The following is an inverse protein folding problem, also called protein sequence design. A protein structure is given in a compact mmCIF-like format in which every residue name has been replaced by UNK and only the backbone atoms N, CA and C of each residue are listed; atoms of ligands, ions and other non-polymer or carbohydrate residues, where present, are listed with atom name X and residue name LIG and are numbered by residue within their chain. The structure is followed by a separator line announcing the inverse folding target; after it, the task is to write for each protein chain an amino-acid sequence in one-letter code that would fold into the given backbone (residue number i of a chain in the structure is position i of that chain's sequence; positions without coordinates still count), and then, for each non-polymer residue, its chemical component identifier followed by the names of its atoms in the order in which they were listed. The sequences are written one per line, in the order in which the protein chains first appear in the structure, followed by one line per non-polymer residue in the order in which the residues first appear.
data_IF_837239638327
#
_entry.id   IF_837239638327
#
_cell.length_a   1.000
_cell.length_b   1.000
_cell.length_c   1.000
_cell.angle_alpha   90.00
_cell.angle_beta   90.00
_cell.angle_gamma   90.00
#
_symmetry.space_group_name_H-M   'P 1'
#
loop_
_entity.id
_entity.type
_entity.pdbx_description
1 polymer ?
#
# COMPACT_ATOMS: atom_id res chain seq x y z
N UNK A 1 -6.04 25.06 -4.34
CA UNK A 1 -7.42 24.67 -4.40
C UNK A 1 -7.49 23.50 -4.92
N UNK A 2 -8.43 22.38 -4.25
CA UNK A 2 -8.42 21.24 -4.19
C UNK A 2 -9.10 20.52 -5.02
N UNK A 3 -8.83 19.78 -6.47
CA UNK A 3 -9.83 19.45 -6.72
C UNK A 3 -10.42 18.06 -5.83
N UNK A 4 -12.15 18.15 -5.90
CA UNK A 4 -12.30 17.10 -5.18
C UNK A 4 -12.33 15.67 -6.36
N UNK A 5 -11.73 14.74 -6.09
CA UNK A 5 -11.75 13.58 -6.81
C UNK A 5 -13.52 13.20 -6.79
N UNK A 6 -13.57 13.39 -8.08
CA UNK A 6 -14.79 12.92 -8.38
C UNK A 6 -15.25 10.67 -7.78
N UNK A 7 -15.44 10.75 -6.86
CA UNK A 7 -15.42 9.26 -6.59
C UNK A 7 -17.44 8.68 -6.71
N UNK A 8 -17.60 8.49 -8.21
CA UNK A 8 -18.44 8.00 -8.47
C UNK A 8 -19.19 6.77 -7.75
N UNK A 9 -19.50 6.66 -7.15
CA UNK A 9 -20.44 5.86 -6.44
C UNK A 9 -21.34 5.12 -6.94
N UNK A 10 -20.86 3.80 -7.58
CA UNK A 10 -22.10 2.84 -8.14
C UNK A 10 -23.19 2.18 -7.58
N UNK A 11 -23.97 1.97 -7.64
CA UNK A 11 -25.00 0.76 -7.18
C UNK A 11 -25.01 -0.37 -8.22
N UNK A 12 -24.54 -1.29 -7.45
CA UNK A 12 -24.42 -2.98 -8.28
C UNK A 12 -25.37 -4.07 -7.27
N UNK A 13 -25.48 -4.90 -8.17
CA UNK A 13 -26.43 -6.03 -7.83
C UNK A 13 -25.62 -7.07 -8.18
N UNK A 14 -25.32 -8.28 -6.93
CA UNK A 14 -24.83 -9.12 -7.27
C UNK A 14 -25.43 -10.47 -7.87
N UNK A 15 -24.40 -11.52 -8.63
CA UNK A 15 -24.49 -12.43 -9.16
C UNK A 15 -25.26 -13.47 -8.46
N UNK A 16 -25.77 -14.68 -8.48
CA UNK A 16 -26.46 -15.38 -7.38
C UNK A 16 -25.89 -16.33 -6.58
N UNK A 17 -24.38 -16.30 -6.39
CA UNK A 17 -23.66 -17.34 -6.26
C UNK A 17 -22.32 -16.59 -5.15
N UNK A 18 -22.34 -15.16 -5.48
CA UNK A 18 -21.26 -14.31 -5.21
C UNK A 18 -21.44 -13.87 -4.02
N UNK A 19 -20.34 -13.80 -2.73
CA UNK A 19 -20.30 -13.13 -1.65
C UNK A 19 -19.28 -12.12 -1.37
N UNK A 20 -19.69 -11.28 -1.46
CA UNK A 20 -19.03 -9.71 -1.32
C UNK A 20 -18.72 -9.18 0.46
N UNK A 21 -17.14 -8.96 -0.08
CA UNK A 21 -16.83 -8.75 1.43
C UNK A 21 -16.37 -6.51 1.34
N UNK A 22 -16.60 -5.89 2.56
CA UNK A 22 -16.15 -4.40 2.65
C UNK A 22 -14.47 -4.64 2.16
N UNK A 23 -14.41 -3.53 1.88
CA UNK A 23 -12.64 -3.06 0.91
C UNK A 23 -12.16 -4.84 -0.17
N UNK A 24 -13.45 -5.71 -0.28
CA UNK A 24 -13.04 -6.09 -1.47
C UNK A 24 -12.73 -5.73 -2.68
N UNK A 25 -11.28 -6.47 -3.44
CA UNK A 25 -11.43 -5.67 -4.77
C UNK A 25 -11.76 -6.63 -5.61
N UNK A 26 -12.35 -5.96 -6.65
CA UNK A 26 -12.98 -6.88 -7.73
C UNK A 26 -12.52 -6.64 -9.17
N UNK A 27 -12.25 -7.25 -9.65
CA UNK A 27 -11.53 -7.02 -11.30
C UNK A 27 -12.56 -7.77 -12.18
N UNK A 28 -12.87 -7.06 -13.06
CA UNK A 28 -14.13 -7.49 -14.16
C UNK A 28 -13.48 -6.98 -15.71
N UNK A 29 -12.98 -8.40 -16.16
CA UNK A 29 -12.27 -8.42 -17.69
C UNK A 29 -13.30 -8.47 -18.56
N UNK A 30 -12.91 -7.05 -19.53
CA UNK A 30 -13.62 -6.55 -20.66
C UNK A 30 -13.31 -5.81 -21.64
N UNK A 31 -13.22 -5.35 -22.34
CA UNK A 31 -12.73 -3.94 -23.67
C UNK A 31 -11.76 -3.13 -22.64
N UNK A 32 -12.44 -2.53 -21.47
CA UNK A 32 -11.68 -1.49 -20.60
C UNK A 32 -11.36 -2.01 -19.55
N UNK A 33 -11.26 -3.05 -19.09
CA UNK A 33 -10.52 -3.89 -17.96
C UNK A 33 -10.96 -2.96 -16.75
N UNK A 34 -12.04 -3.33 -16.00
CA UNK A 34 -12.82 -2.15 -14.77
C UNK A 34 -12.15 -3.18 -13.43
N UNK A 35 -11.69 -2.17 -12.21
CA UNK A 35 -11.18 -2.28 -11.17
C UNK A 35 -12.07 -1.58 -10.11
N UNK A 36 -12.89 -2.51 -9.58
CA UNK A 36 -13.51 -1.99 -8.37
C UNK A 36 -12.99 -2.53 -6.62
N UNK A 37 -13.32 -1.83 -6.11
CA UNK A 37 -13.95 -1.73 -4.62
C UNK A 37 -14.78 -2.10 -3.99
N UNK A 38 -15.13 -2.89 -3.20
CA UNK A 38 -16.33 -2.42 -2.83
C UNK A 38 -16.38 -1.68 -1.01
N UNK A 39 -17.46 -0.87 -1.19
CA UNK A 39 -17.80 -0.11 -0.14
C UNK A 39 -17.82 -0.40 0.97
N UNK A 40 -19.32 -1.00 0.24
CA UNK A 40 -20.69 -1.12 1.49
C UNK A 40 -21.40 -2.55 0.93
N UNK A 41 -21.33 -3.08 1.68
CA UNK A 41 -22.38 -4.39 1.68
C UNK A 41 -23.92 -4.15 1.93
N UNK A 42 -25.20 -3.95 1.14
CA UNK A 42 -26.37 -4.19 1.68
C UNK A 42 -27.18 -5.40 1.67
N UNK A 43 -27.99 -5.20 2.21
CA UNK A 43 -29.25 -6.12 2.29
C UNK A 43 -29.56 -6.44 1.28
N UNK A 44 -30.38 -7.51 0.82
CA UNK A 44 -30.79 -8.05 -0.86
C UNK A 44 -29.81 -7.91 -2.40
N UNK A 45 -28.34 -8.23 -2.01
CA UNK A 45 -27.57 -8.41 -3.01
C UNK A 45 -27.55 -6.95 -3.51
N UNK A 46 -27.35 -5.89 -2.78
CA UNK A 46 -26.70 -4.79 -3.11
C UNK A 46 -25.64 -4.50 -2.68
N UNK A 47 -24.46 -3.17 -3.04
CA UNK A 47 -23.24 -3.17 -2.44
C UNK A 47 -23.29 -1.76 -3.50
N UNK A 48 -22.10 -1.25 -2.78
CA UNK A 48 -21.48 0.32 -3.33
C UNK A 48 -20.38 -0.04 -3.49
N UNK A 49 -20.17 0.08 -4.84
CA UNK A 49 -18.67 0.05 -5.31
C UNK A 49 -18.37 1.50 -5.78
N UNK A 50 -16.60 1.45 -5.78
CA UNK A 50 -16.04 2.58 -6.24
C UNK A 50 -14.83 2.11 -7.11
N UNK A 51 -14.75 2.85 -8.25
CA UNK A 51 -13.67 2.99 -9.05
C UNK A 51 -12.53 3.16 -8.28
N UNK A 52 -11.49 2.24 -8.65
CA UNK A 52 -10.03 2.16 -8.30
C UNK A 52 -9.39 3.27 -8.59
N UNK A 53 -8.34 3.88 -7.99
CA UNK A 53 -7.60 4.75 -8.66
C UNK A 53 -6.26 4.10 -9.08
N UNK A 54 -5.79 4.39 -10.53
CA UNK A 54 -5.33 3.72 -11.23
C UNK A 54 -3.56 4.36 -10.46
N UNK A 55 -2.81 3.85 -9.95
CA UNK A 55 -1.08 4.26 -9.41
C UNK A 55 -0.28 3.72 -10.85
N UNK A 56 -0.69 2.88 -11.84
CA UNK A 56 0.28 2.54 -12.69
C UNK A 56 0.58 2.95 -14.20
N UNK A 57 0.30 4.55 -14.02
CA UNK A 57 0.36 5.77 -14.72
C UNK A 57 1.62 6.49 -14.18
N UNK A 58 2.15 7.54 -15.01
CA UNK A 58 3.12 8.34 -14.04
C UNK A 58 2.14 9.58 -13.23
N UNK A 59 1.69 9.74 -13.34
CA UNK A 59 0.60 10.62 -12.44
C UNK A 59 -0.99 9.96 -11.95
N UNK A 60 -1.71 9.94 -10.90
CA UNK A 60 -0.78 10.04 -9.60
C UNK A 60 0.34 8.82 -9.09
N UNK A 61 1.46 9.18 -9.11
CA UNK A 61 2.63 8.31 -7.98
C UNK A 61 2.28 8.60 -6.50
N UNK A 62 2.82 7.29 -6.10
CA UNK A 62 2.96 7.68 -4.15
C UNK A 62 4.26 7.83 -4.25
N UNK A 63 4.61 8.88 -4.07
CA UNK A 63 6.42 8.90 -3.24
C UNK A 63 6.90 8.65 -4.60
N UNK A 64 7.12 9.15 -5.74
CA UNK A 64 7.92 8.53 -6.83
C UNK A 64 7.44 7.48 -7.26
N UNK A 65 6.81 6.41 -6.52
CA UNK A 65 6.68 4.80 -7.17
C UNK A 65 5.01 4.86 -7.60
N UNK A 66 5.28 3.98 -8.84
CA UNK A 66 4.09 3.61 -9.73
C UNK A 66 3.65 2.25 -9.42
N UNK A 67 2.68 1.60 -9.38
CA UNK A 67 2.36 0.27 -9.37
C UNK A 67 2.50 -0.18 -10.92
N UNK A 68 3.39 -1.68 -10.63
CA UNK A 68 3.93 -2.15 -11.74
C UNK A 68 2.54 -3.21 -12.58
N UNK A 69 1.58 -3.64 -11.69
CA UNK A 69 0.26 -4.72 -11.61
C UNK A 69 -0.75 -4.30 -11.04
N UNK A 70 -1.32 -5.37 -11.18
CA UNK A 70 -3.01 -5.08 -10.31
C UNK A 70 -3.20 -5.17 -9.05
N UNK A 71 -2.21 -6.51 -8.57
CA UNK A 71 -2.34 -6.41 -7.28
C UNK A 71 -1.42 -5.25 -6.35
N UNK A 72 -0.52 -4.62 -7.32
CA UNK A 72 0.04 -3.43 -6.75
C UNK A 72 -0.75 -2.60 -6.54
N UNK A 73 -0.95 -2.32 -7.44
CA UNK A 73 -2.22 -0.58 -7.73
C UNK A 73 -3.75 -0.98 -6.44
N UNK A 74 -3.95 -2.19 -6.63
CA UNK A 74 -4.82 -2.67 -5.12
C UNK A 74 -3.96 -2.09 -4.12
N UNK A 75 -2.66 -2.71 -3.91
CA UNK A 75 -2.37 -2.31 -2.54
C UNK A 75 -2.36 -1.04 -2.34
N UNK A 76 -2.08 -0.14 -3.04
CA UNK A 76 -1.49 1.00 -2.94
C UNK A 76 -2.98 1.89 -2.61
N UNK A 77 -4.16 1.39 -3.52
CA UNK A 77 -5.42 2.07 -2.96
C UNK A 77 -5.81 1.64 -1.79
N UNK A 78 -5.23 0.32 -1.34
CA UNK A 78 -5.66 0.13 0.32
C UNK A 78 -4.67 0.88 1.14
N UNK A 79 -3.60 1.30 1.25
CA UNK A 79 -2.60 1.92 1.86
C UNK A 79 -2.77 3.21 2.02
N UNK A 80 -3.81 3.67 0.78
CA UNK A 80 -3.61 5.31 0.72
C UNK A 80 -4.87 6.06 1.28
N UNK A 81 -6.15 4.84 1.08
CA UNK A 81 -7.12 5.26 1.55
C UNK A 81 -7.41 5.21 3.13
N UNK A 82 -7.90 6.57 3.67
CA UNK A 82 -8.01 6.97 5.02
C UNK A 82 -8.76 6.29 5.65
N UNK A 83 -9.95 5.49 5.11
CA UNK A 83 -10.99 4.63 5.59
C UNK A 83 -10.94 3.39 5.85
N UNK A 84 -9.30 2.48 5.87
CA UNK A 84 -9.06 1.81 6.46
C UNK A 84 -7.57 1.93 7.27
N UNK A 85 -7.93 1.74 8.43
CA UNK A 85 -7.35 1.24 9.46
C UNK A 85 -6.25 0.62 9.53
N UNK A 86 -5.81 -0.62 9.22
CA UNK A 86 -5.29 -1.73 9.53
C UNK A 86 -5.13 -2.38 7.93
N UNK A 87 -3.85 -2.68 6.94
CA UNK A 87 -3.67 -3.10 5.92
C UNK A 87 -2.51 -4.14 6.18
N UNK A 88 -3.05 -5.55 6.04
CA UNK A 88 -2.03 -6.35 5.97
C UNK A 88 -1.76 -7.03 4.26
N UNK A 89 -0.34 -6.19 3.94
CA UNK A 89 -0.18 -7.07 2.77
C UNK A 89 0.93 -8.42 2.71
N UNK A 90 0.24 -9.52 2.10
CA UNK A 90 0.31 -10.91 1.56
C UNK A 90 0.57 -11.16 0.03
N UNK A 91 2.38 -11.96 -0.29
CA UNK A 91 3.10 -12.71 -1.52
C UNK A 91 3.96 -12.37 -0.78
N UNK A 92 4.45 -12.91 -2.42
CA UNK A 92 6.05 -13.79 -3.00
C UNK A 92 6.90 -12.97 -2.06
N UNK A 93 7.96 -13.58 -2.29
CA UNK A 93 9.48 -12.46 -1.97
C UNK A 93 9.40 -11.64 -3.14
N UNK A 94 9.72 -10.33 -3.04
CA UNK A 94 10.32 -9.61 -4.06
C UNK A 94 9.21 -9.00 -4.91
N UNK A 95 7.90 -8.96 -4.39
CA UNK A 95 6.55 -8.54 -4.95
C UNK A 95 6.31 -6.64 -4.53
N UNK A 96 7.05 -6.35 -3.65
CA UNK A 96 7.47 -5.13 -3.42
C UNK A 96 6.67 -4.85 -2.60
N UNK A 97 5.96 -5.26 -1.50
CA UNK A 97 5.05 -5.11 -0.12
C UNK A 97 5.68 -4.25 0.79
N UNK A 98 6.76 -4.14 1.19
CA UNK A 98 7.65 -3.51 2.22
C UNK A 98 7.94 -2.27 0.89
N UNK A 99 8.18 -2.04 0.37
CA UNK A 99 8.52 -0.30 -0.51
C UNK A 99 7.17 -0.13 -1.19
N UNK A 100 5.98 -0.35 -1.61
CA UNK A 100 4.89 0.66 -1.28
C UNK A 100 4.02 0.50 0.13
N UNK A 101 4.77 -0.11 1.05
CA UNK A 101 4.45 0.36 2.07
C UNK A 101 4.96 1.71 2.42
N UNK A 102 6.76 1.59 2.07
CA UNK A 102 7.13 2.71 3.27
C UNK A 102 6.82 4.52 1.72
N UNK A 103 6.52 3.72 0.60
CA UNK A 103 6.25 5.10 -0.32
C UNK A 103 5.08 5.56 0.14
N UNK A 104 4.08 4.97 1.00
CA UNK A 104 2.92 5.13 1.13
C UNK A 104 2.56 6.08 2.92
N UNK A 105 3.66 5.18 3.14
CA UNK A 105 4.24 5.92 4.52
C UNK A 105 4.47 7.32 4.60
N UNK A 106 5.31 7.55 3.45
CA UNK A 106 6.11 8.75 3.31
C UNK A 106 5.36 9.71 2.97
N UNK A 107 4.72 9.26 1.84
CA UNK A 107 3.42 10.03 0.99
C UNK A 107 2.85 10.57 1.95
N UNK A 108 2.06 9.71 2.79
CA UNK A 108 1.31 10.14 3.97
C UNK A 108 1.86 11.33 5.19
N UNK A 109 2.99 11.03 5.52
CA UNK A 109 4.11 11.78 6.47
C UNK A 109 4.16 13.17 5.90
N UNK A 110 4.99 13.03 5.12
CA UNK A 110 5.75 14.11 3.95
C UNK A 110 5.30 15.12 3.28
N UNK A 111 4.31 14.58 2.33
CA UNK A 111 3.59 15.41 1.30
C UNK A 111 2.06 15.62 1.57
N UNK A 112 1.21 14.90 2.48
CA UNK A 112 0.42 15.07 2.89
C UNK A 112 0.00 15.75 4.00
N UNK A 113 0.99 15.44 5.02
CA UNK A 113 1.12 15.59 6.42
C UNK A 113 0.24 15.04 7.35
N UNK A 114 -0.40 14.33 7.02
CA UNK A 114 -1.92 13.29 7.83
C UNK A 114 -1.06 12.84 9.27
N UNK A 115 0.50 12.30 9.07
CA UNK A 115 0.72 11.61 10.46
C UNK A 115 2.11 12.27 10.27
N UNK A 116 2.69 12.38 11.82
CA UNK A 116 3.70 13.12 12.28
C UNK A 116 4.95 12.19 12.25
N UNK A 117 4.82 10.39 12.47
CA UNK A 117 6.02 9.86 12.27
C UNK A 117 5.87 8.45 12.05
N UNK A 118 6.84 7.85 11.23
CA UNK A 118 6.72 6.93 10.61
C UNK A 118 7.34 5.27 11.51
N UNK A 119 6.66 4.77 12.29
CA UNK A 119 7.62 3.95 13.46
C UNK A 119 7.25 2.73 12.37
N UNK A 120 8.44 1.96 12.13
CA UNK A 120 9.11 0.58 11.70
C UNK A 120 9.28 -0.45 12.70
N UNK A 121 8.61 -1.50 13.04
CA UNK A 121 9.44 -2.63 13.91
C UNK A 121 9.57 -4.01 13.25
N UNK A 122 10.44 -4.73 13.30
CA UNK A 122 11.02 -5.70 12.82
C UNK A 122 11.38 -6.85 14.01
N UNK A 123 10.70 -8.31 13.91
CA UNK A 123 10.96 -9.06 14.23
C UNK A 123 12.27 -9.93 14.52
N UNK A 124 13.07 -9.81 15.79
CA UNK A 124 14.42 -10.11 15.76
C UNK A 124 14.13 -11.38 15.93
N UNK A 125 14.54 -12.04 14.74
CA UNK A 125 14.80 -13.26 15.02
C UNK A 125 16.26 -14.05 15.38
N UNK A 126 16.46 -14.26 16.47
CA UNK A 126 17.69 -14.69 17.03
C UNK A 126 18.79 -15.76 15.95
N UNK A 127 19.70 -14.89 15.04
CA UNK A 127 20.44 -15.75 14.13
C UNK A 127 21.96 -16.32 15.27
N UNK A 128 21.35 -17.15 16.06
CA UNK A 128 22.60 -17.66 16.59
C UNK A 128 22.13 -17.57 18.49
N UNK A 129 23.05 -17.36 19.61
CA UNK A 129 23.07 -17.13 20.75
C UNK A 129 23.37 -15.47 20.63
N UNK A 130 21.96 -15.38 21.62
CA UNK A 130 21.78 -14.09 22.41
C UNK A 130 22.41 -12.44 21.81
N UNK A 131 21.93 -11.72 21.44
CA UNK A 131 22.42 -10.25 21.61
C UNK A 131 23.48 -9.89 22.09
N UNK A 132 23.75 -10.37 23.38
CA UNK A 132 25.13 -10.03 24.58
C UNK A 132 26.10 -10.79 23.86
N UNK A 133 26.39 -11.36 22.66
CA UNK A 133 27.65 -11.99 22.35
C UNK A 133 28.56 -11.23 20.83
N UNK A 134 27.65 -10.42 20.21
CA UNK A 134 28.12 -9.39 19.20
C UNK A 134 29.16 -8.53 19.91
N UNK A 135 30.45 -8.15 19.63
CA UNK A 135 30.95 -6.97 20.37
C UNK A 135 30.61 -5.69 19.26
N UNK A 136 30.53 -4.76 19.86
CA UNK A 136 29.70 -3.73 19.18
C UNK A 136 28.24 -2.50 19.90
N UNK A 137 28.50 -1.44 19.38
CA UNK A 137 27.57 -0.66 19.96
C UNK A 137 25.88 -1.12 19.26
N UNK A 138 25.04 -1.16 20.28
CA UNK A 138 23.67 -1.62 19.85
C UNK A 138 23.20 -1.41 18.40
N UNK A 139 23.38 -0.56 18.31
CA UNK A 139 23.62 -0.03 16.45
C UNK A 139 24.56 -0.81 15.60
N UNK A 140 25.43 -1.08 15.53
CA UNK A 140 26.21 -1.80 15.36
C UNK A 140 25.73 -3.77 15.02
N UNK A 141 25.11 -4.11 16.24
CA UNK A 141 24.56 -5.18 16.19
C UNK A 141 22.84 -5.03 15.23
N UNK A 142 22.39 -3.95 15.49
CA UNK A 142 21.09 -3.68 14.29
C UNK A 142 21.27 -3.47 13.11
N UNK A 143 22.62 -2.93 12.48
CA UNK A 143 23.36 -2.94 11.17
C UNK A 143 22.43 -4.10 10.32
N UNK A 144 22.64 -5.11 10.53
CA UNK A 144 22.58 -6.09 9.57
C UNK A 144 20.75 -6.28 9.59
N UNK A 145 19.96 -6.17 10.60
CA UNK A 145 18.48 -6.40 10.40
C UNK A 145 17.82 -4.83 9.53
N UNK A 146 18.38 -3.81 9.11
CA UNK A 146 18.40 -2.60 8.62
C UNK A 146 18.67 -2.36 7.47
N UNK A 147 19.66 -3.07 7.35
CA UNK A 147 20.53 -2.83 5.66
C UNK A 147 19.23 -3.21 4.23
N UNK A 148 18.30 -4.02 4.49
CA UNK A 148 17.24 -3.97 3.25
C UNK A 148 16.30 -3.39 3.39
N UNK A 149 16.28 -2.44 4.60
CA UNK A 149 15.05 -1.20 4.74
C UNK A 149 15.63 0.16 4.07
N UNK A 150 17.32 0.25 4.63
CA UNK A 150 17.98 1.08 4.46
C UNK A 150 18.27 1.47 2.68
N UNK A 151 18.21 0.30 1.84
CA UNK A 151 18.46 0.20 0.62
C UNK A 151 16.75 0.61 -0.04
N UNK A 152 15.91 0.35 0.93
CA UNK A 152 14.92 0.87 0.27
C UNK A 152 14.85 2.41 0.45
N UNK A 153 14.91 2.71 1.41
CA UNK A 153 14.88 4.21 2.08
C UNK A 153 15.65 4.83 0.77
N UNK A 154 16.77 4.81 0.31
CA UNK A 154 17.79 5.39 -0.38
C UNK A 154 16.98 5.25 -2.24
N UNK A 155 16.46 4.01 -2.61
CA UNK A 155 15.78 4.12 -3.57
C UNK A 155 14.39 5.14 -3.45
N UNK A 156 13.88 5.53 -2.60
CA UNK A 156 12.88 6.35 -2.36
C UNK A 156 12.89 7.69 -2.51
N UNK A 157 14.51 7.98 -1.72
CA UNK A 157 14.71 9.40 -1.87
C UNK A 157 15.22 9.85 -3.26
N UNK A 158 15.93 8.89 -3.96
CA UNK A 158 16.27 9.57 -4.98
C UNK A 158 15.31 9.40 -6.21
N UNK A 159 14.30 9.12 -6.23
CA UNK A 159 12.80 8.75 -7.28
C UNK A 159 12.15 10.21 -6.78
N UNK A 160 12.63 10.53 -5.51
CA UNK A 160 11.90 11.77 -5.33
C UNK A 160 12.56 12.97 -5.91
N UNK A 161 13.61 13.15 -5.56
CA UNK A 161 14.62 13.92 -6.29
C UNK A 161 14.59 14.05 -7.93
N UNK A 162 14.49 13.09 -8.29
CA UNK A 162 14.03 13.33 -9.76
C UNK A 162 12.83 13.47 -10.49
N UNK A 163 12.04 13.98 -9.62
CA UNK A 163 10.19 13.96 -9.97
C UNK A 163 9.98 15.65 -9.32
N UNK A 164 10.97 16.46 -9.19
CA UNK A 164 10.96 17.56 -8.41
C UNK A 164 11.37 18.68 -8.91
#
# INVERSE_FOLDING_TARGET
MTKAAHTTKSHCRKKKEEEWYPNQYLYLQGEDNIELRVLQVLENRKGTLKLVNDFRNDQPTVWGITARNREQNFAFNALMDPDIDFVSLLGTAGTGKTLLALAAGLAQTMEQQRYREIIMTRATVNVGEDIGFLPGTEEEKMTPWMGALTDNLEVLTHLHEGSA
#
